data_IF_375205540210
#
_entry.id   IF_375205540210
#
_cell.length_a   1.000
_cell.length_b   1.000
_cell.length_c   1.000
_cell.angle_alpha   90.00
_cell.angle_beta   90.00
_cell.angle_gamma   90.00
#
_symmetry.space_group_name_H-M   'P 1'
#
loop_
_entity.id
_entity.type
_entity.pdbx_description
1 polymer ?
#
# COMPACT_ATOMS: atom_id res chain seq x y z
N UNK A 1 -4.05 73.34 -35.72
CA UNK A 1 -5.43 73.70 -35.37
C UNK A 1 -6.56 72.53 -35.98
N UNK A 2 -7.17 72.43 -35.02
CA UNK A 2 -8.32 71.43 -35.46
C UNK A 2 -7.97 69.89 -34.64
N UNK A 3 -9.28 69.53 -34.05
CA UNK A 3 -9.25 68.30 -33.43
C UNK A 3 -10.02 67.08 -34.13
N UNK A 4 -10.12 65.94 -33.33
CA UNK A 4 -10.80 64.65 -33.87
C UNK A 4 -12.19 64.90 -33.64
N UNK A 5 -13.02 63.70 -33.68
CA UNK A 5 -12.69 62.51 -33.64
C UNK A 5 -13.54 61.23 -33.99
N UNK A 6 -13.34 60.33 -33.79
CA UNK A 6 -14.58 59.39 -33.11
C UNK A 6 -14.30 57.58 -33.21
N UNK A 7 -15.01 57.39 -32.46
CA UNK A 7 -14.60 55.81 -31.66
C UNK A 7 -15.11 54.82 -32.77
N UNK A 8 -14.56 53.55 -32.35
CA UNK A 8 -15.53 52.32 -32.39
C UNK A 8 -14.07 50.73 -31.68
N UNK A 9 -14.58 50.39 -30.54
CA UNK A 9 -13.78 48.84 -30.30
C UNK A 9 -14.55 48.01 -30.82
N UNK A 10 -13.43 46.85 -30.87
CA UNK A 10 -13.87 45.65 -30.78
C UNK A 10 -12.82 44.75 -29.89
N UNK A 11 -13.27 44.31 -29.17
CA UNK A 11 -12.69 43.51 -28.45
C UNK A 11 -12.43 42.15 -28.80
N UNK A 12 -11.23 41.24 -28.75
CA UNK A 12 -11.08 39.75 -28.58
C UNK A 12 -10.14 39.78 -27.80
N UNK A 13 -10.92 39.15 -26.83
CA UNK A 13 -10.25 38.20 -25.50
C UNK A 13 -9.51 36.95 -26.00
N UNK A 14 -8.42 36.86 -26.22
CA UNK A 14 -7.89 35.74 -26.59
C UNK A 14 -7.34 34.91 -24.90
N UNK A 15 -8.11 34.40 -24.28
CA UNK A 15 -8.04 33.54 -22.83
C UNK A 15 -6.84 32.26 -23.63
N UNK A 16 -6.00 32.42 -22.94
CA UNK A 16 -5.00 31.27 -23.24
C UNK A 16 -3.96 30.84 -21.55
N UNK A 17 -4.48 30.13 -20.34
CA UNK A 17 -3.83 29.43 -20.24
C UNK A 17 -2.72 29.46 -18.74
N UNK A 18 -3.42 29.87 -18.11
CA UNK A 18 -2.49 29.67 -16.80
C UNK A 18 -2.28 27.97 -16.51
N UNK A 19 -0.86 27.75 -16.95
CA UNK A 19 -0.31 26.19 -16.59
C UNK A 19 0.20 26.13 -15.40
N UNK A 20 -1.17 25.85 -14.56
CA UNK A 20 -0.66 25.02 -13.50
C UNK A 20 -0.17 23.89 -13.00
N UNK A 21 1.01 24.19 -13.15
CA UNK A 21 2.19 23.17 -12.48
C UNK A 21 1.68 23.01 -11.37
N UNK A 22 0.84 21.81 -10.74
CA UNK A 22 0.92 21.00 -10.11
C UNK A 22 2.29 20.22 -9.78
N UNK A 23 3.10 21.01 -8.97
CA UNK A 23 4.15 20.68 -8.09
C UNK A 23 3.72 18.91 -7.46
N UNK A 24 4.06 18.01 -8.60
CA UNK A 24 4.34 16.41 -8.07
C UNK A 24 5.46 16.67 -6.96
N UNK A 25 4.58 17.01 -5.37
CA UNK A 25 5.57 16.63 -4.22
C UNK A 25 5.86 14.93 -4.72
N UNK A 26 7.02 14.75 -4.89
CA UNK A 26 8.01 13.35 -4.42
C UNK A 26 7.76 14.08 -2.99
N UNK A 27 7.02 13.13 -2.40
CA UNK A 27 7.34 13.11 -0.92
C UNK A 27 8.17 12.05 -0.82
N UNK A 28 9.47 12.36 -0.37
CA UNK A 28 10.57 11.77 0.06
C UNK A 28 10.35 10.70 0.96
N UNK A 29 10.21 9.37 0.66
CA UNK A 29 10.04 8.16 1.45
C UNK A 29 11.27 8.22 2.80
N UNK A 30 10.57 8.55 3.75
CA UNK A 30 11.71 8.32 5.03
C UNK A 30 12.73 7.53 4.66
N UNK A 31 13.84 7.30 3.63
CA UNK A 31 15.04 6.43 3.80
C UNK A 31 15.59 6.56 5.27
N UNK A 32 15.89 5.77 6.27
CA UNK A 32 16.89 5.74 7.11
C UNK A 32 17.20 5.88 8.54
N UNK A 33 15.79 6.05 8.69
CA UNK A 33 16.10 6.51 10.41
C UNK A 33 15.21 4.90 11.21
N UNK A 34 15.00 4.48 10.36
CA UNK A 34 14.32 3.18 11.16
C UNK A 34 14.44 1.72 10.48
N UNK A 35 14.18 0.76 11.28
CA UNK A 35 15.17 -1.01 10.51
C UNK A 35 13.81 -1.23 10.09
N UNK A 36 12.95 -1.03 9.47
CA UNK A 36 11.89 -1.64 8.78
C UNK A 36 11.97 -3.07 7.93
N UNK A 37 13.05 -3.11 7.63
CA UNK A 37 14.00 -4.41 6.45
C UNK A 37 13.58 -5.46 7.49
N UNK A 38 14.33 -5.19 9.24
CA UNK A 38 14.11 -6.41 9.98
C UNK A 38 12.95 -6.17 10.76
N UNK A 39 11.93 -5.24 10.93
CA UNK A 39 10.70 -5.13 11.02
C UNK A 39 9.94 -6.73 10.15
N UNK A 40 10.04 -6.17 8.55
CA UNK A 40 9.19 -7.19 8.55
C UNK A 40 9.64 -8.57 8.35
N UNK A 41 11.64 -9.06 8.46
CA UNK A 41 11.48 -10.13 8.91
C UNK A 41 11.18 -10.69 10.35
N UNK A 42 11.05 -9.77 11.25
CA UNK A 42 10.43 -10.08 12.30
C UNK A 42 8.74 -11.04 12.04
N UNK A 43 7.87 -9.79 11.52
CA UNK A 43 6.67 -9.99 11.01
C UNK A 43 6.42 -11.78 10.32
N UNK A 44 7.46 -12.01 9.19
CA UNK A 44 7.16 -12.92 8.66
C UNK A 44 7.52 -13.96 9.52
N UNK A 45 8.58 -14.10 10.65
CA UNK A 45 9.34 -15.27 11.60
C UNK A 45 8.02 -15.44 12.03
N UNK A 46 7.36 -14.21 12.78
CA UNK A 46 6.00 -14.81 13.61
C UNK A 46 5.08 -15.22 13.62
N UNK A 47 4.70 -15.15 11.70
CA UNK A 47 3.87 -15.55 11.10
C UNK A 47 4.35 -17.39 10.67
N UNK A 48 5.62 -17.32 10.51
CA UNK A 48 6.06 -18.80 10.06
C UNK A 48 6.09 -19.49 11.41
N UNK A 49 6.60 -18.88 12.76
CA UNK A 49 6.82 -19.74 13.91
C UNK A 49 5.14 -19.94 14.95
N UNK A 50 4.49 -19.30 14.35
CA UNK A 50 2.66 -19.17 14.87
C UNK A 50 2.65 -18.56 15.96
N UNK A 51 3.77 -17.64 16.24
CA UNK A 51 3.79 -16.21 17.27
C UNK A 51 3.10 -15.48 17.37
N UNK A 52 1.52 -15.89 17.52
CA UNK A 52 0.65 -14.88 17.99
C UNK A 52 1.44 -13.71 18.85
N UNK A 53 1.96 -13.63 19.85
CA UNK A 53 2.75 -12.67 20.68
C UNK A 53 3.59 -11.88 19.99
N UNK A 54 4.47 -12.38 18.72
CA UNK A 54 5.44 -11.77 18.55
C UNK A 54 4.75 -10.67 17.33
N UNK A 55 3.89 -11.24 16.41
CA UNK A 55 2.53 -10.93 15.52
C UNK A 55 2.06 -9.79 15.82
N UNK A 56 1.19 -9.80 17.67
CA UNK A 56 0.42 -8.96 17.87
C UNK A 56 1.08 -7.86 18.25
N UNK A 57 2.41 -7.62 18.56
CA UNK A 57 3.30 -6.59 18.43
C UNK A 57 3.24 -5.53 17.74
N UNK A 58 3.31 -6.27 16.32
CA UNK A 58 3.15 -5.07 15.22
C UNK A 58 1.80 -4.52 14.46
N UNK A 59 0.68 -5.18 15.35
CA UNK A 59 -0.91 -4.56 15.57
C UNK A 59 -1.12 -3.28 15.63
N UNK A 60 -1.59 -2.44 14.61
CA UNK A 60 -1.43 -1.08 14.55
C UNK A 60 -2.69 -0.92 15.66
N UNK A 61 -3.77 -1.80 15.97
CA UNK A 61 -4.80 -1.62 17.12
C UNK A 61 -5.47 -3.12 17.31
N UNK A 62 -6.55 -3.11 18.21
CA UNK A 62 -6.81 -4.47 18.97
C UNK A 62 -7.75 -5.01 18.10
N UNK A 63 -8.41 -4.55 16.91
CA UNK A 63 -9.02 -5.53 15.69
C UNK A 63 -8.14 -6.15 14.82
N UNK A 64 -7.26 -5.99 15.01
CA UNK A 64 -5.99 -6.77 14.11
C UNK A 64 -6.08 -8.22 14.94
N UNK A 65 -6.42 -9.01 14.18
CA UNK A 65 -6.47 -10.51 14.77
C UNK A 65 -4.95 -11.00 14.40
N UNK A 66 -4.24 -11.53 15.16
CA UNK A 66 -2.81 -11.96 14.95
C UNK A 66 -3.03 -13.50 14.76
N UNK A 67 -4.05 -14.16 15.44
CA UNK A 67 -4.06 -15.49 15.17
C UNK A 67 -4.90 -16.06 13.90
N UNK A 68 -6.21 -14.98 13.04
CA UNK A 68 -6.64 -14.87 12.35
C UNK A 68 -5.46 -15.10 10.63
N UNK A 69 -4.31 -14.02 11.02
CA UNK A 69 -3.21 -13.74 10.24
C UNK A 69 -2.54 -14.84 10.26
N UNK A 70 -2.56 -15.59 11.19
CA UNK A 70 -1.45 -17.04 11.19
C UNK A 70 -2.08 -18.20 10.89
N UNK A 71 -3.34 -17.84 11.06
CA UNK A 71 -4.36 -19.03 10.57
C UNK A 71 -4.21 -19.01 8.91
N UNK A 72 -4.76 -18.03 8.09
CA UNK A 72 -5.19 -18.05 7.07
C UNK A 72 -3.43 -18.46 6.04
N UNK A 73 -2.43 -17.86 6.59
CA UNK A 73 -1.23 -17.93 5.77
C UNK A 73 -1.00 -19.44 5.95
N UNK A 74 -1.41 -20.15 7.18
CA UNK A 74 -1.22 -21.46 6.81
C UNK A 74 -2.12 -22.45 6.64
N UNK A 75 -2.93 -21.93 5.64
CA UNK A 75 -4.17 -22.67 5.26
C UNK A 75 -3.72 -23.09 4.03
N UNK A 76 -2.19 -22.62 3.18
CA UNK A 76 -2.10 -23.36 1.94
C UNK A 76 -0.26 -23.02 2.09
N UNK A 77 0.23 -24.10 1.75
CA UNK A 77 2.02 -24.34 1.51
C UNK A 77 2.27 -23.12 1.11
N UNK A 78 1.80 -23.08 -0.33
CA UNK A 78 2.60 -21.73 -1.34
C UNK A 78 2.30 -19.85 -0.71
N UNK A 79 1.63 -20.19 0.01
CA UNK A 79 1.34 -18.70 1.24
C UNK A 79 2.46 -19.05 1.91
N UNK A 80 2.68 -19.61 2.64
CA UNK A 80 4.18 -19.55 3.40
C UNK A 80 5.03 -19.66 2.41
N UNK A 81 5.37 -19.98 1.27
CA UNK A 81 6.71 -20.01 0.12
C UNK A 81 6.90 -18.15 0.15
N UNK A 82 5.61 -18.18 -0.49
CA UNK A 82 5.73 -16.93 -0.65
C UNK A 82 6.07 -15.95 -0.02
N UNK A 83 5.36 -15.83 1.35
CA UNK A 83 5.88 -14.65 2.35
C UNK A 83 7.33 -15.13 2.87
N UNK A 84 7.74 -16.38 2.94
CA UNK A 84 9.22 -16.67 3.33
C UNK A 84 10.15 -16.26 2.19
N UNK A 85 9.46 -15.79 1.05
CA UNK A 85 10.41 -15.25 -0.38
C UNK A 85 10.97 -14.06 0.04
N UNK A 86 9.32 -13.55 0.22
CA UNK A 86 9.51 -12.20 0.04
C UNK A 86 10.37 -11.09 0.97
N UNK A 87 10.55 -9.74 0.46
CA UNK A 87 11.55 -8.89 1.38
C UNK A 87 11.05 -7.73 1.42
N UNK A 88 11.39 -7.13 2.53
CA UNK A 88 10.62 -5.56 2.65
C UNK A 88 10.68 -4.57 1.31
N UNK A 89 11.65 -5.10 0.48
CA UNK A 89 11.58 -4.27 -1.11
C UNK A 89 10.74 -4.64 -1.74
N UNK A 90 10.09 -5.84 -1.77
CA UNK A 90 8.58 -6.27 -2.41
C UNK A 90 7.65 -5.80 -2.15
N UNK A 91 7.67 -4.98 -1.19
CA UNK A 91 6.36 -4.40 -0.60
C UNK A 91 6.08 -3.58 -1.58
N UNK A 92 5.02 -3.57 -2.13
CA UNK A 92 3.83 -2.38 -2.88
C UNK A 92 3.53 -1.26 -2.29
N UNK A 93 4.25 -0.17 -2.74
CA UNK A 93 3.62 1.22 -1.92
C UNK A 93 1.96 1.27 -2.45
N UNK A 94 1.09 1.59 -2.14
CA UNK A 94 -0.22 1.57 -2.30
C UNK A 94 -0.70 3.29 -1.50
N UNK A 95 -1.74 3.97 -2.33
CA UNK A 95 -1.90 5.58 -2.38
C UNK A 95 -3.33 5.17 -2.09
N UNK A 96 -3.93 5.66 -0.45
CA UNK A 96 -5.45 5.62 -0.61
C UNK A 96 -5.81 6.82 -0.22
N UNK A 97 -5.79 8.06 -1.11
CA UNK A 97 -6.06 9.15 -1.06
C UNK A 97 -5.23 9.93 -0.46
N UNK A 98 -4.71 9.93 0.74
CA UNK A 98 -3.43 11.16 1.24
C UNK A 98 -2.43 10.02 1.93
N UNK A 99 -2.99 8.72 2.46
CA UNK A 99 -2.27 7.83 3.05
C UNK A 99 -1.48 7.04 2.01
N UNK A 100 -0.48 6.59 2.14
CA UNK A 100 0.58 6.20 2.09
C UNK A 100 0.97 4.74 2.28
N UNK A 101 0.77 3.60 2.36
CA UNK A 101 0.89 1.82 2.72
C UNK A 101 0.90 1.13 1.90
N UNK A 102 1.98 0.23 2.78
CA UNK A 102 2.62 -0.61 2.08
C UNK A 102 2.01 -1.75 2.03
N UNK A 103 1.64 -2.75 1.01
CA UNK A 103 1.36 -4.12 0.52
C UNK A 103 1.70 -4.74 0.78
N UNK A 104 1.74 -6.13 1.43
CA UNK A 104 2.20 -7.64 0.70
C UNK A 104 1.35 -8.53 0.14
N UNK A 105 1.27 -8.95 -0.61
CA UNK A 105 -0.01 -9.96 -0.95
C UNK A 105 0.78 -11.00 -1.59
N UNK A 106 0.20 -12.10 -1.30
CA UNK A 106 0.30 -13.78 -2.18
C UNK A 106 -0.74 -13.89 -2.68
N UNK A 107 -0.49 -14.91 -3.64
CA UNK A 107 -2.30 -15.39 -4.40
C UNK A 107 -1.80 -16.51 -4.86
N UNK A 108 -2.59 -17.76 -4.79
CA UNK A 108 -2.68 -18.89 -5.26
C UNK A 108 -4.18 -19.24 -6.11
N UNK A 109 -3.30 -20.00 -6.89
CA UNK A 109 -4.62 -20.44 -8.05
C UNK A 109 -4.66 -22.05 -8.69
N UNK A 110 -5.77 -22.15 -8.63
CA UNK A 110 -6.05 -23.48 -8.82
C UNK A 110 -7.00 -23.75 -9.62
N UNK A 111 -7.58 -25.58 -9.76
CA UNK A 111 -8.89 -25.88 -9.89
C UNK A 111 -9.52 -26.91 -9.34
N UNK A 112 -10.72 -27.00 -9.40
CA UNK A 112 -11.51 -27.72 -8.46
C UNK A 112 -11.99 -28.89 -9.45
N UNK A 113 -12.46 -30.06 -8.87
CA UNK A 113 -12.68 -31.57 -9.69
C UNK A 113 -13.83 -31.26 -11.23
N UNK A 114 -14.37 -30.09 -11.16
CA UNK A 114 -15.34 -29.44 -11.97
C UNK A 114 -14.68 -28.55 -13.37
N UNK A 115 -13.50 -28.44 -12.82
CA UNK A 115 -12.59 -27.79 -13.91
C UNK A 115 -12.61 -26.27 -13.85
N UNK A 116 -13.43 -26.00 -13.15
CA UNK A 116 -13.46 -24.48 -12.47
C UNK A 116 -12.20 -23.53 -12.28
N UNK A 117 -11.43 -22.63 -12.42
CA UNK A 117 -10.30 -21.66 -11.73
C UNK A 117 -11.21 -20.88 -10.70
N UNK A 118 -10.05 -20.89 -9.39
CA UNK A 118 -10.06 -20.58 -8.50
C UNK A 118 -8.75 -19.61 -8.50
N UNK A 119 -9.20 -18.43 -7.93
CA UNK A 119 -7.85 -17.53 -6.96
C UNK A 119 -8.08 -16.94 -5.85
N UNK A 120 -7.51 -17.14 -4.68
CA UNK A 120 -7.50 -16.67 -3.64
C UNK A 120 -6.07 -16.09 -3.40
N UNK A 121 -6.11 -15.06 -2.49
CA UNK A 121 -5.16 -14.10 -2.10
C UNK A 121 -5.13 -14.10 -0.30
N UNK A 122 -4.08 -13.48 -0.07
CA UNK A 122 -3.95 -12.87 1.33
C UNK A 122 -3.30 -11.64 1.29
N UNK A 123 -3.60 -10.44 1.69
CA UNK A 123 -3.55 -9.06 1.72
C UNK A 123 -2.72 -8.69 3.47
N UNK A 124 -1.70 -7.95 3.57
CA UNK A 124 -1.11 -7.31 4.73
C UNK A 124 -0.97 -6.10 4.68
N UNK A 125 -1.80 -5.18 4.72
CA UNK A 125 -1.33 -3.77 4.53
C UNK A 125 -0.93 -3.15 6.01
N UNK A 126 0.39 -2.11 5.66
CA UNK A 126 1.46 -1.89 7.00
C UNK A 126 1.43 -0.33 6.31
N UNK A 127 1.66 0.63 7.56
CA UNK A 127 1.82 1.62 7.88
C UNK A 127 3.69 2.08 8.58
N UNK A 128 4.44 2.43 7.54
CA UNK A 128 5.34 3.22 8.62
C UNK A 128 5.44 3.88 9.32
N UNK A 129 5.23 3.24 10.69
CA UNK A 129 5.02 4.38 12.07
C UNK A 129 6.37 4.19 12.16
N UNK A 130 6.28 5.48 13.92
CA UNK A 130 7.41 5.68 14.73
C UNK A 130 7.35 5.16 15.77
N UNK A 131 8.40 3.82 16.07
CA UNK A 131 9.86 3.44 15.31
C UNK A 131 9.47 2.67 14.28
N UNK A 132 8.29 1.67 14.25
CA UNK A 132 8.26 0.39 13.48
C UNK A 132 6.75 0.42 12.53
N UNK A 133 7.39 -0.62 11.78
CA UNK A 133 6.24 -1.21 10.93
C UNK A 133 5.19 -1.40 11.60
N UNK A 134 3.70 -1.21 11.01
CA UNK A 134 2.56 -1.52 11.59
C UNK A 134 1.92 -2.28 10.85
N UNK A 135 1.19 -3.53 11.15
CA UNK A 135 0.02 -4.10 10.66
C UNK A 135 -1.52 -2.91 10.45
N UNK A 136 -2.07 -2.96 9.75
CA UNK A 136 -3.14 -2.00 9.72
C UNK A 136 -4.71 -2.36 9.32
N UNK A 137 -4.36 -3.31 8.72
CA UNK A 137 -5.36 -4.34 7.90
C UNK A 137 -4.82 -5.78 7.66
N UNK A 138 -5.51 -6.58 7.28
CA UNK A 138 -5.63 -7.78 6.64
C UNK A 138 -6.93 -8.21 6.24
N UNK A 139 -6.67 -8.96 5.02
CA UNK A 139 -7.42 -9.21 3.98
C UNK A 139 -7.52 -10.25 3.55
N UNK A 140 -8.35 -11.26 3.81
CA UNK A 140 -8.40 -12.60 2.69
C UNK A 140 -9.50 -12.45 1.54
N UNK A 141 -8.96 -13.10 0.40
CA UNK A 141 -9.78 -13.15 -0.55
C UNK A 141 -9.82 -14.43 -1.33
N UNK A 142 -11.14 -14.82 -1.96
CA UNK A 142 -10.87 -16.08 -2.06
C UNK A 142 -12.46 -16.44 -2.86
#
# INVERSE_FOLDING_TARGET
>A
MKLAPFYSALFTSILAVFSLTCAAQVQAQPTGRYAYDQDWENIKEAILKKDVKALGAYAASDTIDAEEIIQAFHADADYLAQLKNSTYEDLKTETDGSEIRLVFSVTVSGSDEDGNTYESGLYIYLNQGEPSLEIVSFLAAG
#
